data_IF_403939338164
#
_entry.id   IF_403939338164
#
_cell.length_a   1.000
_cell.length_b   1.000
_cell.length_c   1.000
_cell.angle_alpha   90.00
_cell.angle_beta   90.00
_cell.angle_gamma   90.00
#
_symmetry.space_group_name_H-M   'P 1'
#
loop_
_entity.id
_entity.type
_entity.pdbx_description
1 polymer ?
#
# COMPACT_ATOMS: atom_id res chain seq x y z
N UNK A 1 51.92 -18.86 31.00
CA UNK A 1 52.15 -17.49 30.81
C UNK A 1 51.22 -16.98 29.18
N UNK A 2 49.97 -16.91 29.85
CA UNK A 2 49.23 -16.63 28.87
C UNK A 2 48.34 -15.57 28.51
N UNK A 3 49.19 -14.10 27.59
CA UNK A 3 48.29 -12.75 27.90
C UNK A 3 46.96 -13.57 27.34
N UNK A 4 45.72 -13.35 27.98
CA UNK A 4 44.31 -13.34 27.79
C UNK A 4 43.97 -11.90 27.04
N UNK A 5 43.87 -11.58 25.88
CA UNK A 5 43.73 -10.65 24.46
C UNK A 5 41.88 -10.13 25.00
N UNK A 6 42.31 -8.46 25.44
CA UNK A 6 41.00 -8.01 26.19
C UNK A 6 40.41 -7.02 24.89
N UNK A 7 40.75 -7.61 23.78
CA UNK A 7 39.89 -6.78 22.50
C UNK A 7 38.77 -7.07 22.52
N UNK A 8 38.75 -8.59 23.14
CA UNK A 8 37.27 -9.23 22.28
C UNK A 8 35.79 -8.46 22.79
N UNK A 9 36.19 -7.91 23.84
CA UNK A 9 34.98 -7.26 24.73
C UNK A 9 34.31 -5.98 24.12
N UNK A 10 35.13 -5.55 23.18
CA UNK A 10 34.91 -3.76 23.22
C UNK A 10 34.02 -4.22 21.08
N UNK A 11 33.41 -5.11 21.35
CA UNK A 11 32.70 -5.44 19.64
C UNK A 11 31.40 -5.57 19.87
N UNK A 12 30.97 -5.70 21.19
CA UNK A 12 29.59 -6.59 21.38
C UNK A 12 29.18 -4.84 22.18
N UNK A 13 29.85 -3.69 22.60
CA UNK A 13 29.01 -2.69 22.75
C UNK A 13 28.54 -1.60 21.98
N UNK A 14 29.55 -1.98 20.66
CA UNK A 14 29.36 -0.78 19.55
C UNK A 14 28.13 -0.85 18.51
N UNK A 15 27.74 -2.21 18.64
CA UNK A 15 26.57 -2.60 17.91
C UNK A 15 25.08 -2.19 19.02
N UNK A 16 24.95 -2.42 19.61
CA UNK A 16 24.04 -1.57 20.92
C UNK A 16 24.25 -0.32 20.38
N UNK A 17 24.40 0.66 20.78
CA UNK A 17 24.85 2.25 20.14
C UNK A 17 24.28 2.94 18.37
N UNK A 18 24.01 2.20 17.60
CA UNK A 18 23.71 2.06 16.08
C UNK A 18 22.68 1.70 16.03
N UNK A 19 21.80 0.75 16.34
CA UNK A 19 20.49 0.26 16.90
C UNK A 19 19.41 1.58 17.57
N UNK A 20 20.03 2.03 18.46
CA UNK A 20 19.32 3.23 19.27
C UNK A 20 19.42 4.38 18.61
N UNK A 21 19.77 4.95 17.71
CA UNK A 21 20.01 6.38 16.52
C UNK A 21 19.16 5.95 15.87
N UNK A 22 18.48 4.68 15.08
CA UNK A 22 17.55 4.57 13.96
C UNK A 22 16.36 5.25 14.71
N UNK A 23 16.03 4.55 15.98
CA UNK A 23 14.10 4.62 16.56
C UNK A 23 13.91 5.78 16.91
N UNK A 24 15.84 6.82 17.30
CA UNK A 24 14.90 7.97 17.98
C UNK A 24 15.01 9.30 16.63
N UNK A 25 15.12 9.05 15.40
CA UNK A 25 14.79 9.52 14.30
C UNK A 25 13.68 9.68 13.96
N UNK A 26 12.98 8.52 13.91
CA UNK A 26 11.48 8.08 13.72
C UNK A 26 10.68 8.76 14.62
N UNK A 27 10.69 8.81 16.15
CA UNK A 27 10.05 9.37 16.81
C UNK A 27 10.04 10.58 17.00
N UNK A 28 11.04 11.64 15.89
CA UNK A 28 10.87 12.92 16.10
C UNK A 28 10.16 13.25 14.92
N UNK A 29 9.86 12.27 13.78
CA UNK A 29 9.28 12.09 12.76
C UNK A 29 7.74 12.22 12.71
N UNK A 30 7.23 11.47 13.55
CA UNK A 30 6.13 10.69 14.62
C UNK A 30 5.62 12.22 14.90
N UNK A 31 6.14 12.95 15.83
CA UNK A 31 5.90 14.04 16.56
C UNK A 31 5.77 15.22 16.12
N UNK A 32 6.34 15.35 14.87
CA UNK A 32 6.28 16.55 13.75
C UNK A 32 5.01 16.55 13.14
N UNK A 33 4.54 15.06 12.62
CA UNK A 33 3.22 14.65 11.59
C UNK A 33 2.15 14.63 12.64
N UNK A 34 2.06 14.53 14.20
CA UNK A 34 1.24 14.39 15.17
C UNK A 34 1.24 15.86 15.27
N UNK A 35 1.73 16.50 15.28
CA UNK A 35 1.92 17.86 15.57
C UNK A 35 1.20 19.09 14.87
N UNK A 36 1.22 18.88 13.02
CA UNK A 36 0.95 19.17 11.91
C UNK A 36 -0.63 18.48 11.59
N UNK A 37 -1.24 17.82 12.48
CA UNK A 37 -2.07 16.54 12.59
C UNK A 37 -2.39 16.17 10.88
N UNK A 38 -1.17 15.97 10.37
CA UNK A 38 -1.04 15.00 9.36
C UNK A 38 -1.59 13.53 9.23
N UNK A 39 -1.91 13.32 10.60
CA UNK A 39 -1.87 12.22 10.60
C UNK A 39 -3.27 11.97 11.58
N UNK A 40 -4.50 11.58 10.97
CA UNK A 40 -5.90 11.26 12.04
C UNK A 40 -5.91 9.93 12.63
N UNK A 41 -6.52 10.32 13.90
CA UNK A 41 -6.11 8.42 14.41
C UNK A 41 -7.36 8.04 13.79
N UNK A 42 -7.25 6.47 13.92
CA UNK A 42 -7.87 5.38 13.38
C UNK A 42 -9.40 5.68 14.03
N UNK A 43 -9.48 6.01 15.12
CA UNK A 43 -11.11 6.60 15.56
C UNK A 43 -11.99 7.44 15.17
N UNK A 44 -11.10 8.48 14.63
CA UNK A 44 -12.02 9.65 13.84
C UNK A 44 -11.78 9.43 12.32
N UNK A 45 -10.90 8.92 11.81
CA UNK A 45 -11.28 8.13 10.42
C UNK A 45 -12.50 7.09 10.03
N UNK A 46 -12.29 6.39 11.57
CA UNK A 46 -14.03 5.17 11.59
C UNK A 46 -15.25 6.66 11.39
N UNK A 47 -15.38 7.07 12.25
CA UNK A 47 -16.20 8.10 12.43
C UNK A 47 -16.65 8.77 11.12
N UNK A 48 -15.57 9.53 10.10
CA UNK A 48 -16.06 10.04 8.97
C UNK A 48 -16.40 8.78 7.94
N UNK A 49 -15.59 7.44 8.04
CA UNK A 49 -15.89 6.96 6.90
C UNK A 49 -17.00 5.66 7.04
N UNK A 50 -17.41 5.59 8.73
CA UNK A 50 -18.23 4.94 8.69
C UNK A 50 -17.48 3.58 9.14
N UNK A 51 -18.20 2.65 9.47
CA UNK A 51 -18.31 0.61 9.35
C UNK A 51 -17.54 0.57 8.42
N UNK A 52 -16.48 -0.41 8.57
CA UNK A 52 -15.80 -1.05 6.68
C UNK A 52 -17.37 -2.36 6.63
N UNK A 53 -18.22 -1.98 5.43
CA UNK A 53 -18.97 -3.42 5.30
C UNK A 53 -18.62 -4.25 4.43
N UNK A 54 -18.21 -5.08 4.93
CA UNK A 54 -17.03 -6.27 4.23
C UNK A 54 -18.21 -7.01 2.93
N UNK A 55 -17.95 -7.00 1.85
CA UNK A 55 -18.77 -7.35 1.40
C UNK A 55 -18.92 -8.66 0.98
N UNK A 56 -19.92 -9.40 1.18
CA UNK A 56 -20.81 -10.81 1.28
C UNK A 56 -20.16 -11.73 0.23
N UNK A 57 -19.86 -11.56 -1.18
CA UNK A 57 -19.63 -12.12 -2.03
C UNK A 57 -18.11 -11.80 -2.78
N UNK A 58 -17.11 -12.81 -2.20
CA UNK A 58 -15.71 -13.14 -2.74
C UNK A 58 -16.41 -14.10 -3.49
N UNK A 59 -16.44 -13.68 -5.26
CA UNK A 59 -16.39 -14.53 -6.22
C UNK A 59 -15.15 -14.25 -6.76
N UNK A 60 -14.68 -15.47 -7.40
CA UNK A 60 -13.54 -14.98 -8.38
C UNK A 60 -14.42 -15.13 -9.86
N UNK A 61 -13.51 -13.93 -10.69
CA UNK A 61 -14.27 -13.10 -11.56
C UNK A 61 -13.62 -13.80 -12.74
N UNK A 62 -13.79 -13.37 -13.90
CA UNK A 62 -13.10 -12.77 -15.50
C UNK A 62 -12.45 -11.85 -15.31
N UNK A 63 -11.93 -11.97 -16.40
CA UNK A 63 -11.21 -10.33 -16.54
C UNK A 63 -12.46 -9.58 -17.43
N UNK A 64 -13.54 -9.90 -17.85
CA UNK A 64 -14.54 -8.99 -18.60
C UNK A 64 -15.42 -8.80 -17.33
N UNK A 65 -15.56 -9.89 -16.53
CA UNK A 65 -16.63 -9.28 -15.15
C UNK A 65 -16.02 -8.25 -14.24
N UNK A 66 -14.83 -8.00 -14.20
CA UNK A 66 -13.51 -7.46 -13.34
C UNK A 66 -14.06 -5.67 -13.65
N UNK A 67 -13.39 -5.68 -15.92
CA UNK A 67 -13.79 -4.95 -16.32
C UNK A 67 -15.40 -3.99 -16.18
N UNK A 68 -15.82 -4.70 -16.35
CA UNK A 68 -17.32 -4.62 -16.29
C UNK A 68 -17.74 -3.57 -15.07
N UNK A 69 -17.32 -3.94 -13.71
CA UNK A 69 -17.28 -3.65 -12.75
C UNK A 69 -16.44 -2.20 -12.36
N UNK A 70 -15.14 -2.06 -13.49
CA UNK A 70 -14.81 -0.94 -13.06
C UNK A 70 -15.33 -0.26 -13.63
N UNK A 71 -15.97 -0.19 -14.63
CA UNK A 71 -16.64 0.69 -15.56
C UNK A 71 -17.69 1.56 -14.99
N UNK A 72 -18.31 0.39 -14.00
CA UNK A 72 -19.47 0.60 -13.21
C UNK A 72 -19.28 1.74 -12.23
N UNK A 73 -18.13 1.11 -11.45
CA UNK A 73 -17.41 1.98 -10.16
C UNK A 73 -17.29 3.42 -11.03
N UNK A 74 -16.58 3.55 -12.05
CA UNK A 74 -16.20 5.00 -13.01
C UNK A 74 -17.61 5.92 -13.01
N UNK A 75 -18.62 4.89 -14.00
CA UNK A 75 -19.87 5.85 -14.13
C UNK A 75 -20.95 6.37 -13.00
N UNK A 76 -20.91 5.49 -11.44
CA UNK A 76 -21.05 5.81 -10.61
C UNK A 76 -21.03 7.06 -9.68
N UNK A 77 -19.51 7.26 -10.20
CA UNK A 77 -18.58 8.59 -8.84
C UNK A 77 -17.18 9.41 -10.28
N UNK A 78 -17.66 9.50 -11.09
CA UNK A 78 -16.75 10.17 -12.13
C UNK A 78 -16.19 11.22 -11.63
N UNK A 79 -16.50 12.41 -10.36
CA UNK A 79 -15.75 13.06 -9.85
C UNK A 79 -14.38 12.48 -9.01
N UNK A 80 -14.18 11.58 -8.97
CA UNK A 80 -13.15 10.77 -7.77
C UNK A 80 -12.86 9.92 -8.56
N UNK A 81 -12.91 9.46 -9.84
CA UNK A 81 -12.29 8.04 -10.69
C UNK A 81 -12.00 8.52 -11.92
N UNK A 82 -11.25 7.86 -12.48
CA UNK A 82 -10.89 8.17 -13.67
C UNK A 82 -10.09 7.23 -14.11
N UNK A 83 -10.61 6.34 -15.59
CA UNK A 83 -10.18 5.34 -15.59
C UNK A 83 -9.31 5.18 -16.96
N UNK A 84 -8.07 4.92 -17.52
CA UNK A 84 -7.61 5.02 -18.57
C UNK A 84 -6.30 3.42 -18.78
N UNK A 85 -6.12 2.96 -19.96
CA UNK A 85 -5.80 1.69 -20.52
C UNK A 85 -4.04 2.18 -20.69
N UNK A 86 -3.45 1.69 -20.02
CA UNK A 86 -2.02 1.88 -19.83
C UNK A 86 -1.03 0.51 -21.26
N UNK A 87 -1.47 0.35 -21.72
CA UNK A 87 -1.26 -0.67 -22.97
C UNK A 87 -2.07 -2.12 -23.10
N UNK A 88 -2.08 -3.12 -23.99
CA UNK A 88 -2.36 -4.03 -24.41
C UNK A 88 -1.78 -5.42 -23.38
N UNK A 89 -1.65 -6.29 -23.39
CA UNK A 89 -1.63 -8.24 -23.06
C UNK A 89 -0.88 -8.33 -24.50
N UNK A 90 -0.36 -9.97 -24.10
CA UNK A 90 0.01 -10.33 -25.27
C UNK A 90 -0.79 -11.14 -26.15
N UNK A 91 -2.17 -11.56 -25.55
CA UNK A 91 -3.49 -11.40 -25.89
C UNK A 91 -4.46 -10.40 -26.26
N UNK A 92 -4.05 -8.90 -26.29
CA UNK A 92 -4.49 -7.98 -27.15
C UNK A 92 -5.79 -7.50 -26.45
N UNK A 93 -5.62 -7.69 -24.81
CA UNK A 93 -6.30 -7.72 -23.89
C UNK A 93 -5.98 -6.37 -23.17
N UNK A 94 -6.77 -5.35 -23.09
CA UNK A 94 -6.73 -3.70 -22.38
C UNK A 94 -5.80 -4.10 -21.02
N UNK A 95 -4.92 -3.50 -20.67
CA UNK A 95 -4.96 -3.28 -19.03
C UNK A 95 -5.19 -1.72 -18.68
N UNK A 96 -6.21 -1.89 -18.11
CA UNK A 96 -6.79 -1.08 -17.45
C UNK A 96 -6.49 -0.84 -15.95
N UNK A 97 -6.35 0.69 -15.26
CA UNK A 97 -6.30 1.32 -14.53
C UNK A 97 -7.36 1.99 -13.84
N UNK A 98 -7.97 1.91 -12.67
CA UNK A 98 -8.70 2.98 -12.17
C UNK A 98 -8.29 4.04 -11.36
N UNK A 99 -7.69 4.92 -11.21
CA UNK A 99 -7.35 6.07 -10.20
C UNK A 99 -8.42 6.55 -9.78
N UNK A 100 -8.39 6.63 -8.44
CA UNK A 100 -9.58 6.99 -7.30
C UNK A 100 -8.76 8.16 -6.45
N UNK A 101 -9.16 9.32 -6.16
CA UNK A 101 -8.41 10.28 -5.69
C UNK A 101 -9.63 11.87 -5.94
N UNK A 102 -9.03 12.87 -5.74
CA UNK A 102 -10.01 14.11 -4.89
C UNK A 102 -9.41 14.61 -6.94
N UNK A 103 -8.33 14.12 -7.07
CA UNK A 103 -7.68 14.87 -8.49
C UNK A 103 -7.08 13.65 -9.36
N UNK A 104 -8.15 12.83 -9.94
CA UNK A 104 -7.89 11.27 -10.29
C UNK A 104 -7.06 11.23 -11.74
N UNK A 105 -7.03 12.39 -12.54
CA UNK A 105 -6.39 12.53 -13.88
C UNK A 105 -5.10 13.03 -14.19
N UNK A 106 -4.45 13.38 -12.69
CA UNK A 106 -3.28 14.38 -12.69
C UNK A 106 -2.79 14.39 -11.43
N UNK A 107 -1.62 14.09 -11.01
CA UNK A 107 -0.68 14.63 -10.13
C UNK A 107 -1.07 16.06 -9.64
N UNK A 108 -0.57 15.86 -8.01
CA UNK A 108 -0.72 16.88 -7.14
C UNK A 108 -0.02 17.23 -6.11
N UNK A 109 1.07 18.13 -6.35
CA UNK A 109 2.32 18.54 -5.45
C UNK A 109 2.05 18.26 -3.97
N UNK A 110 2.65 17.12 -2.85
CA UNK A 110 2.20 17.43 -1.75
C UNK A 110 1.39 16.04 -1.61
N UNK A 111 0.48 15.84 -2.44
CA UNK A 111 -0.42 14.89 -2.65
C UNK A 111 0.19 13.13 -2.93
N UNK A 112 0.43 12.34 -1.53
CA UNK A 112 1.43 11.22 -2.40
C UNK A 112 0.45 10.09 -3.29
N UNK A 113 1.10 9.54 -4.12
CA UNK A 113 0.49 8.44 -4.88
C UNK A 113 0.53 7.06 -4.85
N UNK A 114 -0.05 6.48 -4.31
CA UNK A 114 -0.68 5.00 -4.56
C UNK A 114 -1.27 4.04 -5.39
N UNK A 115 -0.47 2.59 -5.97
CA UNK A 115 -0.87 2.00 -6.79
C UNK A 115 -1.04 0.63 -6.03
N UNK A 116 -1.40 -0.06 -6.15
CA UNK A 116 -2.36 -1.85 -6.52
C UNK A 116 -2.02 -2.22 -7.86
N UNK A 117 -1.52 -3.32 -7.83
CA UNK A 117 -0.85 -4.30 -9.17
C UNK A 117 -1.38 -5.61 -8.41
N UNK A 118 -2.52 -6.16 -9.29
CA UNK A 118 -2.80 -7.29 -9.12
C UNK A 118 -3.33 -8.19 -9.84
N UNK A 119 -2.95 -9.53 -9.98
CA UNK A 119 -3.22 -10.41 -11.30
C UNK A 119 -1.46 -10.62 -12.22
N UNK A 120 -0.84 -10.48 -11.44
CA UNK A 120 0.48 -10.12 -12.63
C UNK A 120 0.76 -11.90 -13.23
N UNK A 121 0.62 -13.02 -12.26
CA UNK A 121 0.60 -13.47 -12.15
C UNK A 121 -0.82 -14.23 -12.64
N UNK A 122 -1.50 -14.88 -13.62
CA UNK A 122 -2.36 -15.28 -14.09
C UNK A 122 -3.21 -16.11 -13.42
N UNK A 123 -2.27 -17.22 -12.65
CA UNK A 123 -2.92 -18.28 -11.70
C UNK A 123 -3.02 -18.01 -10.28
N UNK A 124 -2.20 -16.77 -9.72
CA UNK A 124 -2.61 -16.32 -8.19
C UNK A 124 -3.52 -16.01 -8.06
N UNK A 125 -4.68 -16.47 -8.84
CA UNK A 125 -6.57 -16.33 -8.39
C UNK A 125 -6.76 -17.54 -6.95
N UNK A 126 -6.74 -16.22 -5.83
CA UNK A 126 -6.98 -17.13 -4.25
C UNK A 126 -8.25 -17.05 -4.20
N UNK A 127 -8.49 -18.06 -3.66
CA UNK A 127 -10.05 -18.58 -2.82
C UNK A 127 -10.02 -18.18 -1.47
N UNK A 128 -11.12 -16.81 -0.36
CA UNK A 128 -11.22 -16.49 0.47
C UNK A 128 -10.64 -17.25 1.47
N UNK A 129 -10.74 -18.28 0.99
CA UNK A 129 -10.30 -19.02 2.73
C UNK A 129 -8.90 -19.70 3.05
N UNK A 130 -7.74 -19.21 2.25
CA UNK A 130 -6.63 -19.29 2.81
C UNK A 130 -5.58 -18.02 3.64
N UNK A 131 -5.09 -18.53 4.75
CA UNK A 131 -4.73 -17.26 5.92
C UNK A 131 -3.39 -16.52 5.25
N UNK A 132 -3.08 -16.36 4.06
CA UNK A 132 -2.25 -15.71 4.38
C UNK A 132 -2.02 -14.37 2.95
N UNK A 133 -3.18 -14.00 3.23
CA UNK A 133 -3.54 -12.98 2.25
C UNK A 133 -3.07 -11.99 2.12
N UNK A 134 -2.23 -11.49 2.88
CA UNK A 134 -0.93 -9.91 2.32
C UNK A 134 0.22 -10.30 1.43
N UNK A 135 -0.55 -10.56 0.11
CA UNK A 135 -0.03 -9.89 -1.16
C UNK A 135 -0.34 -8.84 -1.78
N UNK A 136 -0.40 -7.87 -1.39
CA UNK A 136 -0.44 -6.22 -1.96
C UNK A 136 1.35 -6.07 -1.95
N UNK A 137 1.67 -6.06 -3.73
CA UNK A 137 2.95 -5.67 -3.78
C UNK A 137 3.21 -4.59 -3.72
N UNK A 138 3.81 -3.77 -2.59
CA UNK A 138 4.10 -2.37 -2.34
C UNK A 138 5.35 -2.05 -3.08
N UNK A 139 4.60 -1.22 -4.41
CA UNK A 139 5.86 -0.55 -5.15
C UNK A 139 6.29 0.53 -4.75
N UNK A 140 7.25 0.63 -4.18
CA UNK A 140 7.84 2.18 -3.35
C UNK A 140 8.23 2.54 -4.46
N UNK A 141 7.60 4.14 -4.64
CA UNK A 141 7.82 4.90 -6.10
C UNK A 141 9.28 5.28 -5.19
N UNK A 142 10.67 5.26 -6.10
CA UNK A 142 12.09 5.76 -6.09
C UNK A 142 11.23 7.16 -5.91
#
# INVERSE_FOLDING_TARGET
MVTKDMSRWFIFTASLLHVAACGLYTDKIIENLEQQAAVENYTEIMKRIGSFVETSEIKVRSNDEILDKLNRLHTNYPHITYMYDIGRSVKSRPLTVLAIGIFPDRHYPGVPEFKYVANIHGNEVRLPEHPDSEQALFCRQN
#
